data_IF_176183690565
#
_entry.id   IF_176183690565
#
_cell.length_a   1.000
_cell.length_b   1.000
_cell.length_c   1.000
_cell.angle_alpha   90.00
_cell.angle_beta   90.00
_cell.angle_gamma   90.00
#
_symmetry.space_group_name_H-M   'P 1'
#
loop_
_entity.id
_entity.type
_entity.pdbx_description
1 polymer ?
#
# COMPACT_ATOMS: atom_id res chain seq x y z
N UNK A 1 12.67 -12.76 -32.70
CA UNK A 1 12.44 -11.65 -31.82
C UNK A 1 13.32 -11.51 -30.91
N UNK A 2 14.08 -10.45 -31.10
CA UNK A 2 15.55 -9.75 -29.54
C UNK A 2 14.76 -9.51 -28.20
N UNK A 3 13.31 -9.25 -28.22
CA UNK A 3 13.02 -8.91 -27.30
C UNK A 3 12.85 -10.37 -26.10
N UNK A 4 12.88 -11.54 -26.35
CA UNK A 4 12.86 -12.49 -25.66
C UNK A 4 14.65 -12.49 -24.94
N UNK A 5 15.38 -11.75 -25.44
CA UNK A 5 16.32 -11.87 -24.75
C UNK A 5 16.78 -11.01 -23.66
N UNK A 6 16.16 -10.03 -23.63
CA UNK A 6 15.83 -8.99 -22.55
C UNK A 6 14.98 -9.63 -21.46
N UNK A 7 13.94 -10.51 -21.58
CA UNK A 7 13.04 -10.60 -21.12
C UNK A 7 13.64 -10.94 -19.20
N UNK A 8 14.35 -12.24 -19.15
CA UNK A 8 14.72 -12.30 -17.81
C UNK A 8 15.44 -11.02 -17.28
N UNK A 9 16.23 -10.14 -18.00
CA UNK A 9 17.53 -8.87 -17.07
C UNK A 9 16.31 -8.33 -16.30
N UNK A 10 14.97 -7.61 -17.37
CA UNK A 10 13.87 -6.89 -17.15
C UNK A 10 13.28 -7.26 -15.95
N UNK A 11 12.99 -8.80 -15.76
CA UNK A 11 12.01 -9.59 -15.09
C UNK A 11 12.81 -9.34 -13.74
N UNK A 12 13.79 -10.11 -13.88
CA UNK A 12 15.21 -9.85 -12.90
C UNK A 12 14.64 -8.48 -11.77
N UNK A 13 15.19 -7.59 -13.04
CA UNK A 13 15.81 -6.47 -12.23
C UNK A 13 14.06 -5.72 -11.76
N UNK A 14 13.05 -6.02 -12.35
CA UNK A 14 11.92 -5.59 -11.93
C UNK A 14 11.77 -6.61 -10.09
N UNK A 15 11.74 -7.84 -10.36
CA UNK A 15 11.53 -8.33 -9.03
C UNK A 15 12.60 -7.60 -7.81
N UNK A 16 13.97 -7.85 -7.92
CA UNK A 16 14.56 -6.80 -7.02
C UNK A 16 13.88 -5.68 -6.79
N UNK A 17 13.66 -4.73 -7.56
CA UNK A 17 13.23 -3.42 -7.53
C UNK A 17 11.93 -3.26 -6.78
N UNK A 18 11.03 -4.51 -6.94
CA UNK A 18 9.54 -4.52 -6.35
C UNK A 18 10.11 -5.19 -4.74
N UNK A 19 10.63 -6.08 -4.57
CA UNK A 19 11.48 -6.03 -3.48
C UNK A 19 12.01 -5.41 -2.40
N UNK A 20 12.69 -4.43 -3.56
CA UNK A 20 13.38 -2.59 -2.73
C UNK A 20 12.11 -1.85 -2.40
N UNK A 21 11.27 -1.81 -3.05
CA UNK A 21 9.85 -1.04 -2.98
C UNK A 21 8.91 -1.51 -1.35
N UNK A 22 8.87 -3.07 -1.42
CA UNK A 22 8.40 -3.11 -0.40
C UNK A 22 9.03 -2.98 1.15
N UNK A 23 9.85 -3.06 0.90
CA UNK A 23 10.93 -2.59 2.25
C UNK A 23 11.17 -0.72 2.64
N UNK A 24 10.83 0.05 1.38
CA UNK A 24 11.26 0.88 1.24
C UNK A 24 10.29 1.67 3.12
N UNK A 25 9.09 1.21 3.33
CA UNK A 25 8.73 2.13 4.24
C UNK A 25 9.12 1.01 5.31
N UNK A 26 10.16 -0.06 5.03
CA UNK A 26 10.83 -0.01 6.91
C UNK A 26 11.48 0.71 7.17
N UNK A 27 12.38 1.80 6.35
CA UNK A 27 13.80 2.81 6.41
C UNK A 27 12.34 4.07 7.19
N UNK A 28 11.56 3.96 6.88
CA UNK A 28 10.22 5.52 7.51
C UNK A 28 10.39 4.93 8.40
N UNK A 29 9.98 3.84 9.02
CA UNK A 29 9.82 3.00 10.84
C UNK A 29 11.05 3.36 11.29
N UNK A 30 12.02 2.92 10.76
CA UNK A 30 13.06 2.68 11.04
C UNK A 30 13.51 4.65 11.79
N UNK A 31 13.49 5.70 10.57
CA UNK A 31 13.89 6.55 11.12
C UNK A 31 12.84 7.14 12.42
N UNK A 32 11.38 6.78 12.33
CA UNK A 32 10.71 7.31 13.31
C UNK A 32 11.07 6.75 14.60
N UNK A 33 11.28 5.46 14.57
CA UNK A 33 11.78 4.83 15.78
C UNK A 33 13.06 5.52 16.81
N UNK A 34 14.46 5.35 15.68
CA UNK A 34 15.35 6.12 16.01
C UNK A 34 15.05 7.88 16.23
N UNK A 35 14.20 8.42 15.75
CA UNK A 35 13.83 9.96 16.26
C UNK A 35 13.20 10.55 17.70
N UNK A 36 12.37 8.73 17.90
CA UNK A 36 11.50 8.74 19.09
C UNK A 36 10.49 9.60 18.68
N UNK A 37 10.03 10.07 17.49
CA UNK A 37 9.35 11.38 16.99
C UNK A 37 8.66 10.87 15.48
N UNK A 38 7.67 10.85 15.18
CA UNK A 38 6.85 10.91 14.00
C UNK A 38 6.86 12.59 13.54
N UNK A 39 7.61 13.71 14.08
CA UNK A 39 7.61 14.64 13.88
C UNK A 39 7.57 15.03 12.61
N UNK A 40 6.84 15.91 11.61
CA UNK A 40 7.82 16.17 10.11
C UNK A 40 7.70 14.69 9.15
N UNK A 41 7.34 13.71 9.70
CA UNK A 41 7.01 12.98 8.24
C UNK A 41 5.54 12.65 8.08
N UNK A 42 5.28 12.68 7.04
CA UNK A 42 3.60 12.83 6.32
C UNK A 42 3.21 11.10 6.39
N UNK A 43 2.01 11.45 7.01
CA UNK A 43 1.14 9.91 7.22
C UNK A 43 0.71 9.50 5.31
N UNK A 44 0.76 10.53 5.13
CA UNK A 44 0.48 9.88 3.09
C UNK A 44 0.81 8.31 2.54
N UNK A 45 1.74 8.48 2.73
CA UNK A 45 2.64 6.88 2.35
C UNK A 45 1.62 5.97 2.23
N UNK A 46 1.67 5.44 4.04
CA UNK A 46 0.95 4.52 4.76
C UNK A 46 -0.65 4.47 4.36
N UNK A 47 -1.28 5.12 4.15
CA UNK A 47 -2.92 5.61 4.38
C UNK A 47 -3.09 5.40 2.96
N UNK A 48 -2.54 5.88 1.80
CA UNK A 48 -2.66 5.71 0.68
C UNK A 48 -1.61 4.15 0.21
N UNK A 49 -1.49 3.94 0.58
CA UNK A 49 -0.58 2.37 0.50
C UNK A 49 -1.43 1.39 1.30
N UNK A 50 -2.80 1.49 2.31
CA UNK A 50 -3.69 0.68 2.39
C UNK A 50 -4.32 1.06 1.40
N UNK A 51 -5.23 1.84 0.95
CA UNK A 51 -6.24 2.68 -0.33
C UNK A 51 -5.65 1.55 -1.10
N UNK A 52 -4.70 2.06 -1.75
CA UNK A 52 -4.18 1.84 -2.78
C UNK A 52 -4.04 -0.06 -2.66
N UNK A 53 -3.73 -0.87 -1.62
CA UNK A 53 -3.65 -1.91 -1.29
C UNK A 53 -5.62 -2.46 -1.83
N UNK A 54 -6.07 -1.98 -0.96
CA UNK A 54 -7.46 -2.06 -1.28
C UNK A 54 -7.96 -2.61 -2.78
N UNK A 55 -7.63 -1.25 -3.53
CA UNK A 55 -8.46 -1.01 -4.91
C UNK A 55 -7.44 -1.86 -5.57
N UNK A 56 -6.45 -2.30 -5.77
CA UNK A 56 -5.96 -3.48 -6.66
C UNK A 56 -6.46 -4.40 -5.88
N UNK A 57 -6.80 -4.95 -4.30
CA UNK A 57 -7.18 -6.06 -4.30
C UNK A 57 -8.42 -6.61 -4.96
N UNK A 58 -9.54 -5.39 -4.97
CA UNK A 58 -10.65 -5.32 -5.87
C UNK A 58 -10.31 -6.07 -6.86
N UNK A 59 -9.37 -4.57 -7.65
CA UNK A 59 -9.49 -4.82 -9.32
C UNK A 59 -8.61 -6.76 -9.24
N UNK A 60 -7.30 -7.40 -8.92
CA UNK A 60 -7.41 -8.32 -9.04
C UNK A 60 -8.40 -9.51 -8.50
N UNK A 61 -9.45 -9.11 -7.95
CA UNK A 61 -10.47 -10.12 -7.56
C UNK A 61 -11.58 -9.98 -9.08
N UNK A 62 -11.88 -8.50 -10.02
CA UNK A 62 -12.81 -8.47 -10.74
C UNK A 62 -11.78 -9.44 -11.94
N UNK A 63 -10.70 -9.21 -12.40
CA UNK A 63 -9.87 -9.71 -13.52
C UNK A 63 -9.71 -11.21 -13.19
N UNK A 64 -10.46 -11.85 -11.92
CA UNK A 64 -9.35 -12.93 -11.11
C UNK A 64 -8.31 -13.28 -12.03
N UNK A 65 -7.22 -12.27 -11.27
CA UNK A 65 -5.78 -12.44 -11.20
C UNK A 65 -5.14 -13.12 -9.67
N UNK A 66 -4.92 -14.38 -9.81
CA UNK A 66 -4.51 -15.29 -8.45
C UNK A 66 -2.83 -15.08 -7.91
N UNK A 67 -2.25 -14.14 -8.88
CA UNK A 67 -1.31 -13.30 -8.56
C UNK A 67 -1.38 -11.99 -7.68
N UNK A 68 -2.51 -11.35 -7.94
CA UNK A 68 -2.54 -10.31 -7.65
C UNK A 68 -3.24 -10.12 -6.02
N UNK A 69 -4.19 -10.81 -5.95
CA UNK A 69 -4.53 -11.20 -4.72
C UNK A 69 -4.10 -11.43 -3.47
N UNK A 70 -3.12 -12.42 -3.72
CA UNK A 70 -2.11 -12.65 -2.20
C UNK A 70 -1.04 -11.27 -2.02
N UNK A 71 -0.73 -11.14 -3.38
CA UNK A 71 0.48 -9.45 -3.31
C UNK A 71 -0.13 -8.32 -2.92
N UNK A 72 -1.18 -7.99 -2.94
CA UNK A 72 -2.39 -7.22 -2.13
C UNK A 72 -2.56 -6.98 -0.87
N UNK A 73 -2.49 -8.48 -0.59
CA UNK A 73 -3.32 -8.71 0.99
C UNK A 73 -1.78 -8.66 1.49
N UNK A 74 -1.09 -8.92 1.33
CA UNK A 74 0.11 -9.02 1.97
C UNK A 74 0.81 -7.33 1.95
N UNK A 75 0.63 -6.65 1.20
CA UNK A 75 0.98 -5.03 0.79
C UNK A 75 -0.35 -4.51 1.76
N UNK A 76 -1.17 -4.81 2.00
CA UNK A 76 -2.48 -4.26 2.84
C UNK A 76 -2.32 -4.29 4.19
N UNK A 77 -1.44 -5.52 4.52
CA UNK A 77 -0.95 -6.03 6.19
C UNK A 77 0.21 -5.18 6.34
N UNK A 78 1.45 -5.03 5.28
CA UNK A 78 2.85 -4.22 5.75
C UNK A 78 2.34 -2.60 6.05
N UNK A 79 1.25 -1.88 5.02
CA UNK A 79 0.50 -0.82 4.98
C UNK A 79 -0.10 -0.79 6.91
N UNK A 80 -0.61 -1.72 6.74
CA UNK A 80 -1.26 -1.48 8.34
C UNK A 80 -0.33 -1.45 9.45
N UNK A 81 0.94 -2.23 9.31
CA UNK A 81 1.80 -2.37 10.49
C UNK A 81 2.25 -1.16 10.75
N UNK A 82 2.49 -0.87 9.40
CA UNK A 82 3.72 0.90 9.60
C UNK A 82 2.57 1.60 9.92
N UNK A 83 1.53 1.81 9.70
CA UNK A 83 0.27 2.81 10.45
C UNK A 83 0.09 2.78 11.92
N UNK A 84 0.38 1.36 12.11
CA UNK A 84 -0.14 1.57 13.70
C UNK A 84 1.60 1.65 14.37
N UNK A 85 2.71 1.38 13.77
CA UNK A 85 4.02 1.75 13.91
C UNK A 85 4.02 3.35 13.79
N UNK A 86 3.51 4.19 12.46
CA UNK A 86 3.58 5.69 12.76
C UNK A 86 2.43 6.52 13.84
N UNK A 87 1.13 5.44 14.36
CA UNK A 87 0.29 6.29 14.85
C UNK A 87 0.96 6.11 16.67
N UNK A 88 1.87 5.15 16.88
CA UNK A 88 2.34 4.98 18.18
C UNK A 88 3.18 5.99 18.26
N UNK A 89 4.19 6.23 17.60
CA UNK A 89 5.33 7.92 17.76
C UNK A 89 4.74 9.04 17.46
N UNK A 90 3.30 9.25 16.72
CA UNK A 90 3.01 10.72 16.52
C UNK A 90 2.46 10.85 17.58
N UNK A 91 2.87 12.75 17.80
CA UNK A 91 1.76 13.85 18.42
C UNK A 91 0.49 13.91 18.15
N UNK A 92 0.25 14.27 16.45
CA UNK A 92 -0.81 14.68 16.04
C UNK A 92 -1.74 13.33 15.55
N UNK A 93 -2.38 12.53 17.07
CA UNK A 93 -2.83 11.81 16.65
C UNK A 93 -4.78 11.88 16.17
N UNK A 94 -5.03 12.82 16.28
CA UNK A 94 -6.47 13.25 15.91
C UNK A 94 -6.02 13.82 14.23
N UNK A 95 -5.13 14.27 13.57
CA UNK A 95 -5.31 14.55 12.29
C UNK A 95 -4.83 13.32 11.46
N UNK A 96 -4.09 12.44 11.39
CA UNK A 96 -3.53 11.05 11.45
C UNK A 96 -4.87 9.97 10.88
N UNK A 97 -5.66 10.19 12.02
CA UNK A 97 -6.93 9.77 12.22
C UNK A 97 -8.46 10.24 11.12
N UNK A 98 -7.98 11.67 10.47
CA UNK A 98 -9.34 12.19 10.15
C UNK A 98 -8.93 11.90 8.90
N UNK A 99 -7.75 11.99 8.12
CA UNK A 99 -6.86 11.61 7.23
C UNK A 99 -7.09 10.47 6.90
N UNK A 100 -6.62 9.62 7.39
CA UNK A 100 -7.19 7.80 7.57
C UNK A 100 -9.06 7.44 7.31
N UNK A 101 -9.46 8.17 8.09
CA UNK A 101 -11.15 8.40 7.29
C UNK A 101 -11.08 8.83 6.59
N UNK A 102 -10.87 9.90 5.61
CA UNK A 102 -11.10 10.61 4.51
C UNK A 102 -10.50 9.82 3.27
N UNK A 103 -9.15 8.80 3.57
CA UNK A 103 -8.94 8.17 2.85
C UNK A 103 -9.88 6.54 2.50
N UNK A 104 -10.34 6.15 3.97
CA UNK A 104 -11.01 5.15 3.74
C UNK A 104 -12.10 5.62 3.20
N UNK A 105 -12.65 6.73 3.21
CA UNK A 105 -14.00 6.60 2.71
C UNK A 105 -14.24 6.92 1.78
N UNK A 106 -13.25 7.39 0.93
CA UNK A 106 -13.03 7.45 -0.14
C UNK A 106 -13.02 6.03 -1.14
N UNK A 107 -11.99 5.02 -0.42
CA UNK A 107 -12.00 3.95 -1.13
C UNK A 107 -13.20 3.16 -1.12
N UNK A 108 -13.61 3.38 -0.04
CA UNK A 108 -14.98 2.68 0.29
C UNK A 108 -15.88 2.84 -0.55
N UNK A 109 -16.22 4.30 -1.24
CA UNK A 109 -17.27 4.61 -1.89
C UNK A 109 -16.74 4.03 -3.82
N UNK A 110 -15.17 4.60 -3.56
CA UNK A 110 -14.72 3.34 -5.41
C UNK A 110 -15.00 2.10 -4.69
N UNK A 111 -14.53 1.40 -3.79
CA UNK A 111 -15.21 -0.12 -4.15
C UNK A 111 -16.80 -0.12 -3.92
N UNK A 112 -17.50 0.33 -3.47
CA UNK A 112 -19.11 0.26 -3.69
C UNK A 112 -19.42 0.72 -4.56
N UNK A 113 -19.10 1.46 -5.85
CA UNK A 113 -18.84 2.09 -6.94
C UNK A 113 -19.04 0.51 -7.64
N UNK A 114 -17.66 -0.13 -7.48
CA UNK A 114 -16.94 -1.05 -8.47
C UNK A 114 -17.79 -2.72 -8.69
N UNK A 115 -18.72 -2.66 -7.15
CA UNK A 115 -19.42 -3.49 -6.67
C UNK A 115 -20.84 -3.47 -7.18
N UNK A 116 -20.99 -1.71 -7.50
CA UNK A 116 -22.53 -2.08 -8.05
C UNK A 116 -22.68 -1.65 -9.49
N UNK A 117 -21.66 -1.33 -9.94
CA UNK A 117 -21.39 -1.41 -11.57
C UNK A 117 -21.34 -2.68 -12.45
N UNK A 118 -20.82 -3.73 -11.53
CA UNK A 118 -20.55 -5.22 -11.76
C UNK A 118 -21.71 -5.95 -11.13
N UNK A 119 -23.48 -6.33 -11.49
CA UNK A 119 -23.80 -7.01 -11.27
C UNK A 119 -23.97 -8.04 -12.14
N UNK A 120 -23.29 -9.04 -11.62
CA UNK A 120 -23.23 -10.70 -11.71
C UNK A 120 -23.03 -10.53 -13.44
#
# INVERSE_FOLDING_TARGET
MPLAQYKELVGTAAAVMTIGQFLSPIFICKKIVQNGSAKGMDPMPFIGGMAMSVLFLKYGIIIDDPAMIPVNIFGFILNLAYSVCFYMYTTQKTEFLSSLGKVSGVTAVLVGYAVWEQPD
#
